data_IF_847787420388
#
_entry.id   IF_847787420388
#
_cell.length_a   1.000
_cell.length_b   1.000
_cell.length_c   1.000
_cell.angle_alpha   90.00
_cell.angle_beta   90.00
_cell.angle_gamma   90.00
#
_symmetry.space_group_name_H-M   'P 1'
#
loop_
_entity.id
_entity.type
_entity.pdbx_description
1 polymer ?
#
# COMPACT_ATOMS: atom_id res chain seq x y z
N UNK A 1 1.29 20.37 6.70
CA UNK A 1 0.84 20.42 5.81
C UNK A 1 -0.52 20.13 5.28
N UNK A 2 -1.26 20.48 4.27
CA UNK A 2 -2.08 19.89 3.67
C UNK A 2 -2.74 19.19 2.53
N UNK A 3 -2.99 17.80 2.85
CA UNK A 3 -3.14 17.07 1.26
C UNK A 3 -4.02 16.23 1.03
N UNK A 4 -4.48 16.12 -0.32
CA UNK A 4 -5.54 14.95 -1.11
C UNK A 4 -5.11 14.00 -1.12
N UNK A 5 -5.46 13.02 -0.69
CA UNK A 5 -5.25 11.23 -1.56
C UNK A 5 -6.83 10.55 -2.52
N UNK A 6 -6.71 11.19 -3.76
CA UNK A 6 -7.79 10.87 -4.29
C UNK A 6 -7.99 9.60 -4.09
N UNK A 7 -9.35 9.01 -4.39
CA UNK A 7 -10.09 7.58 -4.52
C UNK A 7 -9.58 7.45 -6.18
N UNK A 8 -8.88 6.19 -6.44
CA UNK A 8 -8.54 5.62 -8.02
C UNK A 8 -7.52 6.07 -8.48
N UNK A 9 -6.18 7.03 -7.72
CA UNK A 9 -5.18 7.51 -7.81
C UNK A 9 -4.16 6.73 -6.95
N UNK A 10 -2.70 6.79 -7.48
CA UNK A 10 -1.72 6.55 -6.82
C UNK A 10 -1.15 7.62 -5.79
N UNK A 11 -0.73 8.29 -4.91
CA UNK A 11 0.29 8.69 -4.31
C UNK A 11 1.50 8.57 -3.78
N UNK A 12 2.52 9.11 -4.90
CA UNK A 12 3.68 8.53 -3.66
C UNK A 12 3.98 9.85 -2.88
N UNK A 13 4.58 9.53 -1.62
CA UNK A 13 5.54 10.24 -0.47
C UNK A 13 6.70 9.71 -0.83
N UNK A 14 7.39 11.13 -1.20
CA UNK A 14 8.76 10.95 -1.45
C UNK A 14 9.55 11.94 -0.22
N UNK A 15 10.81 11.48 0.32
CA UNK A 15 11.63 12.52 0.83
C UNK A 15 12.71 11.57 1.86
N UNK A 16 13.65 12.62 2.35
CA UNK A 16 15.24 11.88 3.28
C UNK A 16 14.73 11.06 4.17
N UNK A 17 15.16 10.17 4.43
CA UNK A 17 15.35 9.13 5.96
C UNK A 17 15.11 10.01 7.17
N UNK A 18 14.21 9.59 7.82
CA UNK A 18 13.75 10.13 9.06
C UNK A 18 13.12 11.53 8.76
N UNK A 19 12.60 12.02 7.81
CA UNK A 19 11.52 13.30 7.76
C UNK A 19 10.16 12.95 8.34
N UNK A 20 9.96 11.52 8.63
CA UNK A 20 8.54 11.31 9.15
C UNK A 20 7.88 10.52 8.28
N UNK A 21 7.88 10.16 7.14
CA UNK A 21 7.27 9.26 6.07
C UNK A 21 6.54 8.15 7.07
N UNK A 22 7.07 7.24 7.72
CA UNK A 22 6.52 5.99 8.52
C UNK A 22 6.00 6.69 9.42
N UNK A 23 5.80 7.86 10.56
CA UNK A 23 5.22 8.54 11.26
C UNK A 23 3.89 9.08 10.09
N UNK A 24 3.57 9.93 9.04
CA UNK A 24 2.87 9.58 8.50
C UNK A 24 1.70 8.53 8.67
N UNK A 25 2.63 8.20 7.62
CA UNK A 25 1.79 6.58 7.88
C UNK A 25 1.23 6.18 8.54
N UNK A 26 1.81 6.02 10.09
CA UNK A 26 1.16 5.24 11.18
C UNK A 26 -0.11 6.41 11.51
N UNK A 27 -0.34 8.21 11.23
CA UNK A 27 -0.98 8.76 11.68
C UNK A 27 -2.37 8.36 10.38
N UNK A 28 -1.82 8.92 9.43
CA UNK A 28 -3.35 7.58 8.31
C UNK A 28 -3.71 7.04 8.68
N UNK A 29 -3.02 5.74 9.08
CA UNK A 29 -3.57 4.54 9.02
C UNK A 29 -4.26 4.04 10.53
N UNK A 30 -4.42 5.37 11.53
CA UNK A 30 -4.74 5.57 13.07
C UNK A 30 -4.16 4.62 14.14
N UNK A 31 -3.06 4.59 13.48
CA UNK A 31 -2.12 3.59 14.64
C UNK A 31 -1.15 4.60 15.20
N UNK A 32 -1.30 5.99 14.84
CA UNK A 32 -1.09 7.21 15.57
C UNK A 32 -1.82 8.41 15.78
N UNK A 33 -2.26 9.27 16.91
CA UNK A 33 -2.70 10.51 16.72
C UNK A 33 -1.94 11.42 16.46
N UNK A 34 -2.42 12.43 15.30
CA UNK A 34 -1.87 13.77 15.02
C UNK A 34 -1.38 14.20 15.54
N UNK A 35 -0.33 14.98 15.87
CA UNK A 35 0.08 16.09 16.63
C UNK A 35 -0.53 17.47 16.52
N UNK A 36 -1.36 17.42 15.47
CA UNK A 36 -2.24 19.07 15.23
C UNK A 36 -2.62 18.66 13.78
N UNK A 37 -3.97 19.33 12.90
CA UNK A 37 -4.91 18.94 12.07
C UNK A 37 -5.35 18.12 12.41
N UNK A 38 -6.42 17.77 10.98
CA UNK A 38 -7.71 16.60 11.17
C UNK A 38 -7.27 16.13 9.96
N UNK A 39 -7.62 14.66 9.88
CA UNK A 39 -7.99 14.13 8.88
C UNK A 39 -9.04 13.57 8.77
N UNK A 40 -9.39 13.77 7.20
CA UNK A 40 -11.05 13.39 6.62
C UNK A 40 -11.22 12.88 5.99
N UNK A 41 -12.23 11.69 5.65
CA UNK A 41 -12.41 10.82 4.63
C UNK A 41 -14.17 11.20 4.12
N UNK A 42 -13.96 11.50 2.99
CA UNK A 42 -15.31 12.09 2.29
C UNK A 42 -16.08 13.34 2.80
N UNK A 43 -14.89 14.58 3.22
CA UNK A 43 -14.75 15.74 4.11
C UNK A 43 -15.22 15.54 5.01
N UNK A 44 -15.43 14.38 5.67
CA UNK A 44 -15.63 14.34 7.21
C UNK A 44 -14.90 13.73 8.69
N UNK A 45 -14.41 14.49 9.18
CA UNK A 45 -13.49 14.32 10.43
C UNK A 45 -13.28 12.88 11.08
N UNK A 46 -12.41 12.17 10.96
CA UNK A 46 -12.20 10.63 11.50
C UNK A 46 -11.71 10.30 12.76
N UNK A 47 -11.77 9.67 13.09
CA UNK A 47 -11.29 9.05 14.74
C UNK A 47 -10.26 7.69 14.13
N UNK A 48 -9.48 7.27 15.22
CA UNK A 48 -8.36 6.37 14.62
C UNK A 48 -9.02 5.63 14.93
N UNK A 49 -10.22 5.12 15.13
CA UNK A 49 -10.96 3.80 15.16
C UNK A 49 -11.60 3.59 13.41
N UNK A 50 -11.90 4.66 12.55
CA UNK A 50 -12.35 4.81 11.60
C UNK A 50 -11.46 4.41 10.77
N UNK A 51 -10.02 5.26 10.93
CA UNK A 51 -9.44 5.16 9.58
C UNK A 51 -8.85 3.76 9.63
N UNK A 52 -8.28 2.65 10.85
CA UNK A 52 -8.14 1.66 10.82
C UNK A 52 -8.93 0.39 10.36
N UNK A 53 -10.17 0.96 10.33
CA UNK A 53 -10.50 0.25 9.95
C UNK A 53 -10.99 0.58 8.04
N UNK A 54 -10.45 1.48 7.21
CA UNK A 54 -10.53 2.18 6.10
C UNK A 54 -9.13 1.88 5.32
N UNK A 55 -8.44 1.34 5.87
CA UNK A 55 -7.11 1.13 5.39
C UNK A 55 -6.45 -0.01 6.07
N UNK A 56 -5.93 -0.77 4.70
CA UNK A 56 -4.69 -1.35 4.72
C UNK A 56 -3.69 -1.19 4.58
N UNK A 57 -2.55 -1.39 5.67
CA UNK A 57 -1.16 -1.70 5.30
C UNK A 57 0.02 -2.76 5.28
N UNK A 58 0.59 -2.45 3.95
CA UNK A 58 1.49 -2.97 3.95
C UNK A 58 3.12 -2.65 4.38
N UNK A 59 3.46 -2.76 4.97
CA UNK A 59 4.55 -2.33 5.65
C UNK A 59 6.07 -3.00 5.04
N UNK A 60 7.02 -2.35 5.39
CA UNK A 60 8.55 -2.68 4.49
C UNK A 60 8.97 -3.94 4.75
N UNK A 61 8.99 -4.61 6.16
CA UNK A 61 9.31 -6.20 6.73
C UNK A 61 8.12 -6.83 6.13
N UNK A 62 7.94 -7.50 5.38
CA UNK A 62 6.53 -8.48 4.39
C UNK A 62 6.20 -10.08 5.12
N UNK A 63 7.81 -10.32 5.45
CA UNK A 63 7.74 -11.40 6.50
C UNK A 63 7.47 -10.93 7.75
N UNK A 64 7.14 -9.70 8.12
CA UNK A 64 6.51 -9.90 9.95
C UNK A 64 4.81 -9.50 9.67
N UNK A 65 4.17 -9.51 8.58
CA UNK A 65 2.98 -9.66 8.26
C UNK A 65 2.21 -10.95 7.82
N UNK A 66 3.02 -11.87 7.43
CA UNK A 66 2.69 -13.57 7.33
C UNK A 66 2.12 -14.37 8.58
N UNK A 67 1.20 -14.62 8.59
CA UNK A 67 0.75 -15.33 10.00
C UNK A 67 0.46 -16.86 9.70
N UNK A 68 -0.53 -16.82 8.39
CA UNK A 68 -1.34 -18.21 8.28
C UNK A 68 0.05 -19.20 7.67
N UNK A 69 -0.17 -20.28 7.61
CA UNK A 69 0.72 -21.62 6.78
C UNK A 69 0.65 -21.45 5.57
N UNK A 70 -0.41 -20.89 4.97
CA UNK A 70 -0.90 -21.36 3.17
C UNK A 70 -1.22 -19.65 2.35
N UNK A 71 -0.44 -19.80 1.28
CA UNK A 71 -0.82 -18.47 0.60
C UNK A 71 -2.39 -17.76 1.06
N UNK A 72 -3.22 -19.17 0.65
CA UNK A 72 -4.66 -18.38 0.76
C UNK A 72 -5.11 -18.13 2.29
N UNK A 73 -4.95 -19.05 2.87
CA UNK A 73 -5.24 -18.63 4.26
C UNK A 73 -4.63 -17.34 4.77
N UNK A 74 -3.56 -16.66 4.44
CA UNK A 74 -3.01 -14.97 4.41
C UNK A 74 -4.12 -14.25 3.80
N UNK A 75 -4.90 -14.42 2.62
CA UNK A 75 -6.08 -13.46 1.89
C UNK A 75 -7.09 -13.29 2.43
N UNK A 76 -7.53 -15.07 3.74
CA UNK A 76 -8.95 -14.87 4.05
C UNK A 76 -8.58 -14.35 6.14
N UNK A 77 -7.48 -13.63 6.36
CA UNK A 77 -7.04 -12.75 7.31
C UNK A 77 -7.27 -11.39 7.20
N UNK A 78 -8.54 -11.13 8.09
CA UNK A 78 -9.21 -9.60 7.20
C UNK A 78 -10.64 -9.65 6.61
N UNK A 79 -10.24 -10.91 5.69
CA UNK A 79 -11.34 -10.51 4.57
C UNK A 79 -11.95 -12.30 4.09
N UNK A 80 -12.51 -12.50 4.83
CA UNK A 80 -13.70 -13.85 4.72
C UNK A 80 -13.89 -14.23 3.47
N UNK A 81 -14.25 -13.79 2.43
CA UNK A 81 -14.72 -13.44 1.32
C UNK A 81 -13.43 -14.28 0.27
N UNK A 82 -12.50 -13.79 0.83
CA UNK A 82 -11.64 -13.65 -0.26
C UNK A 82 -10.91 -15.72 -0.36
N UNK A 83 -11.66 -16.37 0.15
CA UNK A 83 -11.36 -17.86 0.16
C UNK A 83 -11.47 -18.84 -1.28
N UNK A 84 -11.65 -20.21 -1.43
CA UNK A 84 -12.18 -20.69 -2.15
C UNK A 84 -11.89 -20.00 -3.65
N UNK A 85 -12.73 -19.91 -4.68
CA UNK A 85 -12.57 -19.58 -6.36
C UNK A 85 -11.93 -17.77 -5.93
N UNK A 86 -12.44 -17.70 -4.93
CA UNK A 86 -12.26 -15.96 -4.79
C UNK A 86 -10.78 -15.44 -4.64
N UNK A 87 -10.26 -16.73 -3.86
CA UNK A 87 -9.04 -16.51 -3.17
C UNK A 87 -8.12 -17.37 -4.19
N UNK A 88 -8.23 -18.39 -5.30
CA UNK A 88 -7.76 -18.72 -6.25
C UNK A 88 -7.33 -17.91 -7.47
N UNK A 89 -8.13 -16.75 -7.91
CA UNK A 89 -8.49 -15.98 -9.04
C UNK A 89 -7.56 -14.89 -8.14
N UNK A 90 -7.95 -13.96 -6.96
CA UNK A 90 -6.59 -13.27 -6.55
C UNK A 90 -5.74 -14.10 -6.89
N UNK A 91 -4.92 -15.38 -6.22
CA UNK A 91 -3.60 -15.45 -6.41
C UNK A 91 -3.13 -15.76 -7.62
N UNK A 92 -4.02 -15.96 -8.75
CA UNK A 92 -3.70 -15.87 -10.10
C UNK A 92 -2.80 -14.53 -10.72
N UNK A 93 -4.36 -13.36 -10.15
CA UNK A 93 -3.97 -11.89 -10.29
C UNK A 93 -2.77 -11.60 -10.06
N UNK A 94 -1.95 -11.85 -8.81
CA UNK A 94 -0.63 -11.81 -9.02
C UNK A 94 0.43 -12.74 -8.92
N UNK A 95 -0.02 -13.54 -9.58
CA UNK A 95 1.45 -15.02 -10.48
C UNK A 95 1.67 -15.46 -9.32
N UNK A 96 0.69 -16.15 -8.36
CA UNK A 96 0.93 -16.74 -6.80
C UNK A 96 -0.02 -18.01 -7.04
N UNK A 97 -0.72 -18.82 -8.23
CA UNK A 97 -1.90 -19.58 -7.59
C UNK A 97 -0.95 -21.07 -8.33
N UNK A 98 0.06 -20.92 -8.65
CA UNK A 98 1.11 -22.12 -8.25
C UNK A 98 1.27 -22.62 -6.98
N UNK A 99 1.68 -21.58 -5.94
CA UNK A 99 2.28 -21.52 -5.02
C UNK A 99 1.34 -21.81 -3.72
N UNK A 100 0.04 -21.93 -4.54
CA UNK A 100 -1.39 -21.85 -3.20
C UNK A 100 -0.99 -22.87 -1.82
N UNK A 101 -0.32 -23.86 -2.01
CA UNK A 101 -0.42 -24.74 -0.73
C UNK A 101 1.26 -24.55 -0.09
N UNK A 102 2.31 -23.92 -0.50
CA UNK A 102 3.37 -23.23 -0.24
C UNK A 102 3.13 -22.75 1.43
N UNK A 103 3.75 -22.49 2.57
CA UNK A 103 3.94 -21.70 3.16
C UNK A 103 4.34 -20.59 2.87
N UNK A 104 3.76 -19.17 3.32
CA UNK A 104 4.20 -18.03 2.97
C UNK A 104 5.69 -17.42 3.22
N UNK A 105 6.04 -18.29 4.22
CA UNK A 105 7.60 -17.64 4.65
C UNK A 105 8.39 -18.73 4.09
N UNK A 106 8.22 -19.63 2.59
CA UNK A 106 8.91 -20.44 2.13
C UNK A 106 9.40 -19.54 0.94
N UNK A 107 8.87 -18.58 0.55
CA UNK A 107 8.53 -17.98 -0.79
C UNK A 107 9.50 -16.64 -0.85
N UNK A 108 10.26 -16.57 -2.37
CA UNK A 108 11.14 -15.37 -2.30
C UNK A 108 10.67 -14.42 -2.03
N UNK A 109 11.79 -12.94 -1.80
CA UNK A 109 11.36 -11.55 -1.39
C UNK A 109 10.41 -10.92 -2.33
N UNK A 110 9.94 -11.20 -3.19
CA UNK A 110 9.34 -10.94 -4.32
C UNK A 110 8.10 -11.20 -4.45
N UNK A 111 7.96 -12.84 -4.11
CA UNK A 111 6.55 -13.27 -3.87
C UNK A 111 6.03 -12.98 -2.32
N UNK A 112 6.68 -13.25 -1.59
CA UNK A 112 6.20 -12.53 -0.39
C UNK A 112 5.34 -10.90 -0.19
N UNK A 113 6.15 -10.05 -1.08
CA UNK A 113 5.65 -9.16 -1.31
C UNK A 113 4.47 -9.00 -2.13
N UNK A 114 4.20 -9.62 -3.36
CA UNK A 114 3.17 -10.15 -3.89
C UNK A 114 1.78 -10.00 -2.81
N UNK A 115 2.00 -11.38 -2.25
CA UNK A 115 0.97 -11.72 -1.32
C UNK A 115 0.59 -11.14 -0.46
N UNK A 116 1.57 -10.23 0.50
CA UNK A 116 0.79 -8.92 1.64
C UNK A 116 0.31 -7.88 0.63
N UNK A 117 0.43 -7.64 -0.98
CA UNK A 117 -0.40 -6.81 -1.36
C UNK A 117 -1.65 -7.47 -1.96
N UNK A 118 -1.65 -8.86 -2.02
CA UNK A 118 -2.38 -9.09 -2.53
C UNK A 118 -3.32 -9.72 -1.00
N UNK A 119 -3.22 -10.01 -0.21
CA UNK A 119 -3.99 -9.96 0.92
C UNK A 119 -4.45 -8.44 1.59
N UNK A 120 -3.57 -7.33 1.13
CA UNK A 120 -4.01 -5.87 1.19
C UNK A 120 -5.24 -5.81 0.57
N UNK A 121 -5.35 -6.59 -1.03
CA UNK A 121 -6.47 -6.08 -1.72
C UNK A 121 -7.95 -7.01 -1.58
N UNK A 122 -7.12 -8.18 -0.83
CA UNK A 122 -8.34 -9.04 -0.21
C UNK A 122 -9.40 -8.75 0.98
N UNK A 123 -8.98 -7.31 1.70
CA UNK A 123 -9.62 -6.97 2.60
C UNK A 123 -10.59 -5.91 1.77
N UNK A 124 -10.49 -5.20 0.71
CA UNK A 124 -11.64 -4.20 0.24
C UNK A 124 -11.79 -2.95 0.41
N UNK A 125 -10.62 -2.81 1.29
CA UNK A 125 -10.15 -1.29 2.21
C UNK A 125 -10.24 -0.05 1.41
N UNK A 126 -10.78 0.90 1.43
CA UNK A 126 -10.68 1.80 0.55
C UNK A 126 -9.62 2.81 0.53
N UNK A 127 -8.67 2.40 1.52
CA UNK A 127 -7.37 3.13 1.02
C UNK A 127 -6.34 1.78 1.62
N UNK A 128 -5.24 1.96 0.66
CA UNK A 128 -3.92 0.92 0.67
C UNK A 128 -2.66 1.73 0.99
N UNK A 129 -2.36 1.53 2.00
CA UNK A 129 -1.15 2.14 2.20
C UNK A 129 -0.02 1.46 2.00
N UNK A 130 1.11 1.85 0.72
CA UNK A 130 2.62 0.88 1.20
C UNK A 130 3.68 1.34 1.54
N UNK A 131 4.81 0.71 2.98
CA UNK A 131 5.95 1.18 3.13
C UNK A 131 6.81 0.80 2.48
N UNK A 132 7.63 1.41 1.76
CA UNK A 132 9.04 0.93 0.71
C UNK A 132 8.56 -0.45 -0.07
N UNK A 133 7.34 -0.52 -0.61
CA UNK A 133 7.06 -1.58 -0.98
C UNK A 133 8.51 -1.96 -2.34
N UNK A 134 9.23 -1.30 -2.44
CA UNK A 134 10.52 -1.66 -3.73
C UNK A 134 11.66 -2.60 -2.49
N UNK A 135 11.91 -2.13 -1.06
CA UNK A 135 12.93 -2.49 -0.53
C UNK A 135 12.58 -4.06 -0.75
N UNK A 136 14.23 -4.26 -1.18
CA UNK A 136 14.72 -5.73 -1.37
C UNK A 136 13.92 -6.27 -2.77
N UNK A 137 13.72 -6.02 -3.56
CA UNK A 137 12.77 -6.07 -4.99
C UNK A 137 13.67 -6.39 -6.15
N UNK A 138 13.92 -6.99 -7.04
CA UNK A 138 14.32 -6.84 -7.99
C UNK A 138 14.00 -5.79 -8.83
N UNK A 139 14.56 -5.20 -9.92
CA UNK A 139 14.18 -4.39 -11.11
C UNK A 139 13.47 -4.77 -11.52
N UNK A 140 13.57 -6.22 -12.24
CA UNK A 140 12.08 -6.69 -13.04
C UNK A 140 11.10 -6.79 -12.30
N UNK A 141 11.22 -6.97 -11.35
CA UNK A 141 9.49 -7.37 -10.82
C UNK A 141 8.99 -6.08 -10.55
N UNK A 142 9.51 -4.41 -10.45
CA UNK A 142 8.84 -3.54 -10.08
C UNK A 142 7.31 -2.80 -11.49
N UNK A 143 7.57 -3.46 -12.34
CA UNK A 143 6.73 -2.86 -13.34
C UNK A 143 5.52 -4.25 -12.61
N UNK A 144 5.65 -5.45 -12.53
CA UNK A 144 4.65 -6.38 -12.01
C UNK A 144 3.82 -5.30 -10.48
N UNK A 145 4.95 -4.85 -9.77
CA UNK A 145 3.99 -4.17 -8.23
C UNK A 145 3.56 -2.79 -9.31
N UNK A 146 3.82 -2.15 -9.94
CA UNK A 146 3.03 -1.44 -10.36
C UNK A 146 2.07 -1.26 -10.97
N UNK A 147 1.92 -2.23 -12.16
CA UNK A 147 1.09 -2.71 -12.62
C UNK A 147 -0.41 -2.89 -11.65
N UNK A 148 -0.15 -3.63 -10.57
CA UNK A 148 -0.81 -4.54 -9.29
C UNK A 148 -1.67 -2.88 -8.52
N UNK A 149 -0.48 -2.19 -8.63
CA UNK A 149 -0.92 -1.14 -7.73
C UNK A 149 -1.82 0.34 -8.69
N UNK A 150 -1.56 0.10 -9.65
CA UNK A 150 -3.02 0.82 -10.79
C UNK A 150 -3.85 0.12 -10.86
N UNK A 151 -3.74 -1.61 -11.08
CA UNK A 151 -5.31 -2.23 -10.87
C UNK A 151 -6.11 -1.87 -9.39
N UNK A 152 -5.14 -1.91 -8.37
CA UNK A 152 -6.00 -1.66 -6.85
C UNK A 152 -7.06 -0.25 -7.40
N UNK A 153 -5.86 0.90 -7.45
CA UNK A 153 -6.51 2.05 -7.54
C UNK A 153 -7.58 1.96 -8.81
N UNK A 154 -7.85 1.86 -10.06
CA UNK A 154 -8.60 1.49 -10.58
C UNK A 154 -9.95 1.21 -10.56
N UNK A 155 -10.02 -0.10 -9.25
CA UNK A 155 -11.00 -0.68 -8.62
C UNK A 155 -11.25 0.28 -7.76
N UNK A 156 -11.09 1.79 -7.62
CA UNK A 156 -11.45 3.06 -6.38
C UNK A 156 -10.79 2.99 -5.37
N UNK A 157 -9.88 2.16 -5.37
CA UNK A 157 -9.11 2.61 -3.98
C UNK A 157 -8.15 3.52 -4.12
N UNK A 158 -7.97 4.53 -3.17
CA UNK A 158 -6.65 5.34 -2.88
C UNK A 158 -5.33 4.52 -2.32
N UNK A 159 -4.39 4.52 -3.13
CA UNK A 159 -3.52 3.86 -3.10
C UNK A 159 -2.16 5.10 -2.71
N UNK A 160 -1.52 4.71 -1.71
CA UNK A 160 -0.36 5.46 -1.33
C UNK A 160 0.64 4.87 -1.26
N UNK A 161 1.85 5.48 -1.85
CA UNK A 161 3.09 4.66 -1.71
C UNK A 161 4.15 5.81 -0.98
N UNK A 162 4.76 5.19 0.11
CA UNK A 162 5.65 5.50 0.57
C UNK A 162 7.32 4.92 -0.05
N UNK A 163 7.91 5.78 -0.30
CA UNK A 163 9.07 5.41 -1.24
C UNK A 163 10.32 6.48 -1.16
N UNK A 164 11.40 5.85 -1.09
CA UNK A 164 12.93 6.62 -1.84
C UNK A 164 13.24 6.43 -2.85
N UNK A 165 12.59 5.91 -3.71
CA UNK A 165 12.52 5.67 -4.75
C UNK A 165 12.54 6.24 -5.66
N UNK A 166 13.25 7.33 -6.59
CA UNK A 166 12.30 8.24 -7.44
C UNK A 166 11.94 7.85 -8.84
N UNK A 167 12.56 6.52 -8.80
CA UNK A 167 12.51 5.87 -10.50
C UNK A 167 11.17 5.34 -10.44
N UNK A 168 11.02 4.07 -8.92
CA UNK A 168 9.77 4.01 -8.91
C UNK A 168 8.63 4.88 -9.08
N UNK A 169 8.85 6.09 -8.23
CA UNK A 169 7.69 6.97 -7.92
C UNK A 169 7.48 7.05 -9.13
N UNK A 170 8.15 8.05 -9.90
CA UNK A 170 7.91 8.24 -11.57
C UNK A 170 7.38 7.62 -11.70
N UNK A 171 7.48 6.30 -12.43
CA UNK A 171 6.67 4.85 -13.00
C UNK A 171 5.05 5.19 -12.50
N UNK A 172 5.03 5.28 -11.48
CA UNK A 172 3.27 4.25 -10.44
C UNK A 172 2.65 5.95 -10.07
N UNK A 173 3.06 6.94 -9.93
CA UNK A 173 2.77 8.01 -9.40
C UNK A 173 1.80 9.19 -10.05
N UNK A 174 0.62 9.42 -9.76
CA UNK A 174 -0.72 10.52 -10.15
C UNK A 174 -0.30 11.53 -9.51
N UNK A 175 0.38 11.62 -8.44
CA UNK A 175 0.77 12.28 -7.62
C UNK A 175 1.72 12.30 -6.57
N UNK A 176 2.79 13.48 -6.40
CA UNK A 176 4.00 12.87 -5.58
C UNK A 176 3.83 14.09 -4.42
N UNK A 177 3.89 13.72 -3.53
CA UNK A 177 4.31 14.60 -2.48
C UNK A 177 5.59 14.29 -1.72
N UNK A 178 6.11 15.28 -1.42
CA UNK A 178 7.48 15.31 -1.35
C UNK A 178 7.88 15.99 -0.06
N UNK A 179 7.94 15.19 1.60
CA UNK A 179 8.22 15.67 2.30
C UNK A 179 9.62 16.51 2.78
N UNK A 180 9.34 17.28 3.62
CA UNK A 180 10.81 18.33 4.04
C UNK A 180 10.70 18.27 5.44
N UNK A 181 11.47 18.46 5.93
CA UNK A 181 11.56 18.85 7.15
C UNK A 181 11.05 20.34 8.03
N UNK A 182 10.84 20.89 6.85
CA UNK A 182 10.35 22.34 6.87
C UNK A 182 8.41 22.28 6.70
N UNK A 183 8.11 21.29 5.75
CA UNK A 183 6.60 21.17 5.25
C UNK A 183 6.77 19.93 4.11
N UNK A 184 5.95 19.88 3.25
CA UNK A 184 5.56 19.11 2.13
C UNK A 184 4.77 20.12 1.01
N UNK A 185 5.99 19.39 -0.51
CA UNK A 185 5.10 20.25 -1.29
C UNK A 185 4.53 18.68 -2.62
N UNK A 186 3.42 19.53 -3.02
CA UNK A 186 2.49 18.59 -3.56
C UNK A 186 3.15 18.76 -5.39
N UNK A 187 3.14 17.78 -5.75
CA UNK A 187 3.10 18.16 -8.00
C UNK A 187 2.28 16.89 -8.13
N UNK A 188 1.57 17.28 -9.39
CA UNK A 188 0.53 16.39 -10.16
C UNK A 188 1.07 16.12 -11.60
N UNK A 189 0.68 15.20 -11.90
CA UNK A 189 1.27 14.71 -13.59
C UNK A 189 0.48 15.51 -14.12
N UNK A 190 1.21 16.00 -15.00
CA UNK A 190 1.09 17.38 -15.88
C UNK A 190 1.09 18.54 -15.16
N UNK A 191 1.46 18.97 -14.44
CA UNK A 191 1.99 20.35 -13.58
C UNK A 191 3.42 20.36 -14.17
N UNK A 192 3.00 22.15 -15.11
CA UNK A 192 4.89 22.27 -15.51
C UNK A 192 5.52 22.50 -14.43
N UNK A 193 6.86 22.10 -14.57
CA UNK A 193 8.27 22.48 -13.45
C UNK A 193 8.81 23.93 -14.14
#
# INVERSE_FOLDING_TARGET
>A
FDADFPAGQITCIAGENGVGKTTLVRVLCGLAAPSSGTITLDGQTTSRRQRRAACALVMQDTGRQLFSDTLEGELTIGASDASGEAGEKLLADFDLAHLGERHPLSLSGGQKQRLVIAAARATGRRIVILDEPTSGVDARHLDSITATLRRIAEEGAAVIVVTHDGEFASACADQLITLTPTGATCAREGDPQ
#
